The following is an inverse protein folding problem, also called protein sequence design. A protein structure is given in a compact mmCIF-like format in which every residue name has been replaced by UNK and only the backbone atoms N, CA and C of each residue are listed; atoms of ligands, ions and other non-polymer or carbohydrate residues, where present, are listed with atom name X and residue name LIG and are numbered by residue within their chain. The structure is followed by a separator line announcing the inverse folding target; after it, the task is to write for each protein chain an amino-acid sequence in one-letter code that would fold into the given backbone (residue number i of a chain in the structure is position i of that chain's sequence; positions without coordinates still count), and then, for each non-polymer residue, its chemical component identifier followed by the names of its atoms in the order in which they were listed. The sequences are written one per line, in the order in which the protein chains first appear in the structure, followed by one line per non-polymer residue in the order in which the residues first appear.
data_IF_801659859233
#
_entry.id   IF_801659859233
#
_cell.length_a   1.000
_cell.length_b   1.000
_cell.length_c   1.000
_cell.angle_alpha   90.00
_cell.angle_beta   90.00
_cell.angle_gamma   90.00
#
_symmetry.space_group_name_H-M   'P 1'
#
loop_
_entity.id
_entity.type
_entity.pdbx_description
1 polymer ?
#
# COMPACT_ATOMS: atom_id res chain seq x y z
N UNK A 1 -29.16 62.16 -17.63
CA UNK A 1 -27.80 62.87 -16.53
C UNK A 1 -26.77 61.34 -15.82
N UNK A 2 -25.77 62.06 -16.05
CA UNK A 2 -24.53 62.10 -16.52
C UNK A 2 -23.29 61.21 -17.03
N UNK A 3 -22.82 61.48 -18.26
CA UNK A 3 -21.83 61.98 -18.58
C UNK A 3 -20.34 62.03 -17.87
N UNK A 4 -18.95 62.37 -19.14
CA UNK A 4 -18.20 61.44 -18.77
C UNK A 4 -17.53 60.35 -18.63
N UNK A 5 -16.70 59.91 -19.85
CA UNK A 5 -15.44 60.12 -20.39
C UNK A 5 -14.32 60.93 -19.68
N UNK A 6 -13.17 61.24 -20.57
CA UNK A 6 -12.11 60.22 -21.63
C UNK A 6 -11.03 60.00 -21.54
N UNK A 7 -10.00 59.68 -22.92
CA UNK A 7 -8.77 58.86 -22.97
C UNK A 7 -8.10 58.56 -21.12
N UNK A 8 -7.03 58.02 -21.53
CA UNK A 8 -5.55 57.77 -22.80
C UNK A 8 -4.35 56.77 -22.41
N UNK A 9 -3.32 56.70 -23.42
CA UNK A 9 -3.22 56.74 -24.77
C UNK A 9 -1.60 55.39 -24.75
N UNK A 10 -2.31 54.74 -25.88
CA UNK A 10 -0.90 54.41 -26.82
C UNK A 10 0.71 54.20 -26.08
N UNK A 11 1.13 53.12 -26.97
CA UNK A 11 2.69 52.96 -27.04
C UNK A 11 2.37 51.66 -28.66
N UNK A 12 3.93 52.03 -29.19
CA UNK A 12 3.68 50.83 -30.58
C UNK A 12 5.61 51.05 -30.46
N UNK A 13 5.90 49.83 -31.11
CA UNK A 13 7.39 49.73 -31.75
C UNK A 13 7.35 47.87 -32.36
N UNK A 14 8.18 47.47 -32.91
CA UNK A 14 7.95 47.14 -34.25
C UNK A 14 9.22 46.61 -35.18
N UNK A 15 8.60 45.52 -36.08
CA UNK A 15 9.62 44.84 -36.92
C UNK A 15 10.31 43.85 -36.08
N UNK A 16 10.79 42.91 -36.89
CA UNK A 16 10.97 42.82 -38.58
C UNK A 16 10.74 41.40 -39.29
N UNK A 17 10.84 41.42 -40.02
CA UNK A 17 10.33 39.79 -41.22
C UNK A 17 11.38 39.28 -41.96
N UNK A 18 11.52 38.07 -42.48
CA UNK A 18 11.56 37.23 -43.68
C UNK A 18 11.11 35.91 -43.88
N UNK A 19 9.83 35.68 -44.52
CA UNK A 19 10.01 35.89 -46.76
C UNK A 19 10.00 34.29 -46.59
N UNK A 20 9.50 33.80 -47.89
CA UNK A 20 9.35 32.88 -49.00
C UNK A 20 10.38 32.90 -49.89
N UNK A 21 10.59 31.22 -50.35
CA UNK A 21 9.30 30.83 -51.25
C UNK A 21 9.63 29.18 -51.25
N UNK A 22 8.96 28.51 -52.08
CA UNK A 22 8.49 27.60 -52.95
C UNK A 22 9.57 26.67 -53.86
N UNK A 23 9.17 25.67 -53.91
CA UNK A 23 8.70 24.98 -55.09
C UNK A 23 8.26 23.49 -55.23
N UNK A 24 7.96 22.90 -55.77
CA UNK A 24 7.59 21.62 -56.87
C UNK A 24 7.93 19.99 -56.42
N UNK A 25 7.00 19.50 -56.42
CA UNK A 25 7.26 18.16 -56.20
C UNK A 25 7.37 17.16 -57.82
N UNK A 26 8.41 15.86 -57.90
CA UNK A 26 7.79 15.12 -58.43
C UNK A 26 7.32 13.85 -57.84
N UNK A 27 6.88 13.16 -58.73
CA UNK A 27 6.91 11.03 -58.35
C UNK A 27 8.13 10.84 -58.52
N UNK A 28 8.07 9.22 -57.81
CA UNK A 28 8.09 8.33 -58.18
C UNK A 28 7.49 6.95 -57.79
N UNK A 29 7.47 6.11 -58.44
CA UNK A 29 6.54 4.42 -58.08
C UNK A 29 7.58 3.24 -57.40
N UNK A 30 7.36 2.84 -56.70
CA UNK A 30 7.00 1.04 -56.99
C UNK A 30 6.59 0.57 -55.93
N UNK A 31 5.98 -0.57 -56.15
CA UNK A 31 5.36 -1.40 -56.15
C UNK A 31 4.80 -2.18 -54.12
N UNK A 32 3.60 -2.96 -54.16
CA UNK A 32 3.29 -3.15 -52.66
C UNK A 32 4.09 -4.46 -52.54
N UNK A 33 4.28 -4.79 -50.99
CA UNK A 33 4.59 -6.14 -50.21
C UNK A 33 3.19 -6.68 -49.73
N UNK A 34 3.44 -7.52 -49.60
CA UNK A 34 2.40 -8.97 -49.17
C UNK A 34 3.23 -9.83 -48.41
N UNK A 35 2.46 -10.20 -47.32
CA UNK A 35 3.22 -11.54 -46.25
C UNK A 35 1.83 -12.66 -45.80
N UNK A 36 2.33 -13.41 -46.27
CA UNK A 36 1.99 -14.65 -45.82
C UNK A 36 2.56 -16.07 -46.29
N UNK A 37 2.63 -17.05 -45.74
CA UNK A 37 2.20 -17.72 -44.27
C UNK A 37 3.50 -18.55 -43.77
N UNK A 38 3.12 -19.07 -42.20
CA UNK A 38 3.73 -20.28 -41.64
C UNK A 38 5.58 -19.56 -41.06
N UNK A 39 6.57 -20.15 -40.40
CA UNK A 39 5.97 -21.36 -40.00
C UNK A 39 6.20 -21.85 -38.10
N UNK A 40 5.96 -22.68 -37.76
CA UNK A 40 6.66 -23.82 -36.13
C UNK A 40 7.66 -22.76 -35.93
N UNK A 41 8.20 -23.12 -34.62
CA UNK A 41 7.91 -24.06 -33.20
C UNK A 41 8.81 -24.03 -31.99
N UNK A 42 8.13 -24.64 -30.95
CA UNK A 42 9.26 -25.15 -29.36
C UNK A 42 8.96 -23.61 -28.63
N UNK A 43 8.93 -23.94 -27.11
CA UNK A 43 8.55 -24.63 -26.06
C UNK A 43 8.61 -24.21 -25.45
N UNK A 44 7.61 -24.86 -24.32
CA UNK A 44 7.51 -24.37 -22.87
C UNK A 44 6.36 -25.43 -22.47
N UNK A 45 6.94 -26.40 -20.86
CA UNK A 45 6.26 -27.16 -20.63
C UNK A 45 5.38 -27.19 -18.82
N UNK A 46 4.06 -27.79 -18.88
CA UNK A 46 3.59 -27.64 -17.80
C UNK A 46 4.04 -29.03 -16.74
N UNK A 47 4.93 -29.20 -16.16
CA UNK A 47 4.84 -30.45 -15.16
C UNK A 47 3.31 -31.07 -14.50
N UNK A 48 2.73 -31.69 -14.62
CA UNK A 48 1.12 -32.32 -13.93
C UNK A 48 2.27 -33.11 -12.51
N UNK A 49 0.98 -33.29 -11.86
CA UNK A 49 1.37 -34.21 -10.77
C UNK A 49 0.82 -35.68 -10.80
N UNK A 50 1.82 -36.58 -9.97
CA UNK A 50 1.51 -37.96 -10.63
C UNK A 50 0.67 -38.37 -9.44
N UNK A 51 -0.51 -38.77 -9.58
CA UNK A 51 -0.99 -39.69 -8.56
C UNK A 51 -0.66 -41.13 -8.73
N UNK A 52 -0.15 -41.68 -7.48
CA UNK A 52 -0.34 -43.33 -7.08
C UNK A 52 -0.68 -43.55 -6.12
N UNK A 53 -1.79 -44.97 -6.36
CA UNK A 53 -2.80 -45.19 -5.28
C UNK A 53 -1.92 -46.76 -5.57
N UNK A 54 -2.30 -46.94 -3.80
CA UNK A 54 -1.70 -47.99 -3.07
C UNK A 54 -2.74 -48.26 -2.29
N UNK A 55 -2.95 -49.72 -2.11
CA UNK A 55 -4.62 -50.64 -1.99
C UNK A 55 -4.36 -50.74 -0.60
N UNK A 56 -6.47 -50.76 0.20
CA UNK A 56 -6.59 -51.12 1.26
C UNK A 56 -6.51 -52.29 1.41
N UNK A 57 -5.92 -52.81 2.49
CA UNK A 57 -6.69 -54.43 3.18
C UNK A 57 -6.08 -54.04 4.85
N UNK A 58 -6.95 -54.52 5.60
CA UNK A 58 -7.10 -54.44 7.00
C UNK A 58 -6.62 -55.54 8.35
N UNK A 59 -6.04 -55.17 9.09
CA UNK A 59 -5.38 -55.76 10.27
C UNK A 59 -5.33 -55.00 11.21
N UNK A 60 -5.96 -55.23 12.31
CA UNK A 60 -5.48 -54.89 13.54
C UNK A 60 -4.68 -55.96 14.60
N UNK A 61 -3.80 -55.94 15.39
CA UNK A 61 -4.53 -55.93 16.91
C UNK A 61 -3.72 -54.76 17.67
N UNK A 62 -3.68 -54.88 19.02
CA UNK A 62 -4.12 -53.47 19.82
C UNK A 62 -2.43 -53.23 19.67
N UNK A 63 -1.82 -51.50 20.51
CA UNK A 63 -0.45 -51.82 21.12
C UNK A 63 -0.95 -50.18 21.55
N UNK A 64 -0.64 -50.21 22.82
CA UNK A 64 -0.71 -48.60 22.99
C UNK A 64 0.41 -48.09 23.31
N UNK A 65 0.66 -47.42 22.07
CA UNK A 65 2.07 -46.43 22.15
C UNK A 65 1.26 -43.94 22.64
N UNK A 66 1.86 -44.42 23.39
CA UNK A 66 1.27 -42.82 23.44
C UNK A 66 2.62 -42.12 22.93
N UNK A 67 1.66 -41.13 22.40
CA UNK A 67 2.88 -40.21 21.83
C UNK A 67 4.07 -39.35 22.65
N UNK A 68 5.06 -39.54 22.41
CA UNK A 68 6.06 -39.34 23.11
C UNK A 68 6.11 -37.94 22.86
N UNK A 69 6.66 -37.08 24.13
CA UNK A 69 6.34 -35.64 23.69
C UNK A 69 7.71 -35.66 23.83
N UNK A 70 8.21 -34.64 22.48
CA UNK A 70 9.71 -34.94 21.92
C UNK A 70 10.80 -33.86 23.23
N UNK A 71 11.60 -34.70 23.80
CA UNK A 71 12.17 -34.52 24.98
C UNK A 71 12.67 -32.41 23.92
N UNK A 72 12.03 -31.61 25.33
CA UNK A 72 12.29 -30.18 25.10
C UNK A 72 13.60 -30.30 24.93
N UNK A 73 14.71 -29.67 23.84
CA UNK A 73 15.93 -30.22 23.05
C UNK A 73 16.46 -29.01 24.10
N UNK A 74 17.72 -29.70 25.07
CA UNK A 74 17.83 -29.06 25.94
C UNK A 74 19.06 -27.81 25.80
N UNK A 75 18.40 -26.86 26.24
CA UNK A 75 18.84 -25.21 25.56
C UNK A 75 19.93 -25.19 26.69
N UNK A 76 21.17 -25.80 26.05
CA UNK A 76 22.67 -25.42 26.72
C UNK A 76 22.83 -25.20 27.89
N UNK A 77 22.46 -25.55 28.94
CA UNK A 77 22.78 -24.37 30.21
C UNK A 77 24.24 -24.20 30.89
N UNK A 78 24.88 -23.03 29.76
CA UNK A 78 25.45 -22.15 29.99
C UNK A 78 25.81 -22.09 32.15
N UNK A 79 26.54 -23.11 31.95
CA UNK A 79 26.77 -23.36 33.82
C UNK A 79 26.93 -21.74 34.29
N UNK A 80 26.38 -21.15 35.45
CA UNK A 80 26.45 -20.26 36.17
C UNK A 80 27.77 -19.85 36.12
N UNK A 81 28.56 -19.07 35.74
CA UNK A 81 30.22 -18.50 36.20
C UNK A 81 30.18 -18.67 37.23
N UNK A 82 31.14 -19.56 37.93
CA UNK A 82 31.55 -19.52 39.38
C UNK A 82 32.53 -18.33 39.83
N UNK A 83 32.08 -17.81 40.72
CA UNK A 83 32.85 -16.52 41.09
C UNK A 83 33.44 -16.32 42.75
N UNK A 84 34.87 -16.51 42.32
CA UNK A 84 34.91 -16.68 43.85
C UNK A 84 35.32 -15.41 44.22
N UNK A 85 34.61 -14.77 46.02
CA UNK A 85 34.63 -13.97 46.17
C UNK A 85 35.66 -13.58 46.95
N UNK A 86 36.12 -12.20 46.34
CA UNK A 86 37.47 -12.03 47.50
C UNK A 86 36.85 -11.02 48.67
N UNK A 87 37.72 -10.84 49.64
CA UNK A 87 37.00 -10.20 50.98
C UNK A 87 37.02 -8.41 50.44
N UNK A 88 36.18 -8.27 50.82
CA UNK A 88 35.60 -6.52 50.60
C UNK A 88 35.10 -6.95 49.48
N UNK A 89 34.15 -7.16 48.63
CA UNK A 89 33.40 -7.52 47.74
C UNK A 89 32.20 -8.20 47.97
N UNK A 90 31.30 -7.01 47.65
CA UNK A 90 29.82 -7.37 47.96
C UNK A 90 29.34 -7.93 46.26
N UNK A 91 28.13 -8.97 46.51
CA UNK A 91 27.61 -9.88 45.32
C UNK A 91 26.38 -9.84 45.55
N UNK A 92 25.70 -10.13 44.84
CA UNK A 92 23.92 -9.77 44.45
C UNK A 92 23.52 -10.62 43.13
N UNK A 93 22.35 -11.42 43.19
CA UNK A 93 21.64 -12.56 42.83
C UNK A 93 20.58 -11.35 42.23
N UNK A 94 20.84 -10.80 40.94
CA UNK A 94 20.06 -9.35 40.65
C UNK A 94 19.28 -9.65 39.46
N UNK A 95 18.27 -9.27 39.32
CA UNK A 95 16.76 -9.40 37.93
C UNK A 95 17.27 -8.70 36.68
N UNK A 96 18.06 -9.71 35.50
CA UNK A 96 17.96 -8.82 34.52
C UNK A 96 16.78 -9.05 33.90
N UNK A 97 16.06 -7.91 33.47
CA UNK A 97 14.85 -7.54 32.62
C UNK A 97 14.40 -7.30 31.59
N UNK A 98 13.86 -8.16 30.96
CA UNK A 98 13.67 -7.95 29.35
C UNK A 98 13.27 -6.33 29.31
N UNK A 99 13.91 -5.59 27.96
CA UNK A 99 14.16 -4.49 28.17
C UNK A 99 13.17 -3.26 27.10
N UNK A 100 12.52 -2.46 27.54
CA UNK A 100 11.91 -2.20 26.77
C UNK A 100 11.96 -1.38 25.64
N UNK A 101 11.53 -1.44 24.48
CA UNK A 101 11.87 -0.77 22.96
C UNK A 101 10.79 -0.25 22.51
N UNK A 102 10.67 1.11 22.16
CA UNK A 102 9.60 1.38 21.17
C UNK A 102 9.93 1.16 19.84
N UNK A 103 9.16 1.14 19.06
CA UNK A 103 8.91 0.72 17.91
C UNK A 103 7.95 1.21 17.02
N UNK A 104 7.83 2.78 15.97
CA UNK A 104 6.89 3.00 15.32
C UNK A 104 6.34 1.58 13.88
N UNK A 105 5.40 1.26 14.92
CA UNK A 105 4.64 0.80 13.32
C UNK A 105 3.80 0.88 12.37
N UNK A 106 3.99 0.70 11.20
CA UNK A 106 2.85 1.10 10.09
C UNK A 106 1.80 0.35 9.96
N UNK A 107 0.52 0.60 10.15
CA UNK A 107 -0.63 0.09 9.57
C UNK A 107 -1.41 1.09 8.87
N UNK A 108 -1.66 0.44 7.36
CA UNK A 108 -2.78 1.02 6.58
C UNK A 108 -3.95 0.30 7.17
N UNK A 109 -4.82 1.50 6.93
CA UNK A 109 -5.45 1.63 7.43
C UNK A 109 -7.10 1.17 6.84
N UNK A 110 -7.13 2.02 5.51
CA UNK A 110 -7.59 1.79 4.32
C UNK A 110 -6.67 1.78 3.25
N UNK A 111 -6.89 0.60 1.92
CA UNK A 111 -5.95 0.62 0.91
C UNK A 111 -5.69 1.84 0.34
N UNK A 112 -4.94 1.51 -0.47
CA UNK A 112 -5.31 2.80 -2.23
C UNK A 112 -5.81 2.23 -2.96
N UNK A 113 -6.72 3.01 -3.69
CA UNK A 113 -7.64 2.81 -4.80
C UNK A 113 -7.46 3.78 -5.77
N UNK A 114 -7.91 3.06 -6.82
CA UNK A 114 -8.24 3.60 -7.99
C UNK A 114 -9.90 4.33 -8.20
N UNK A 115 -9.56 6.14 -8.59
CA UNK A 115 -10.78 6.46 -8.41
C UNK A 115 -10.70 7.05 -10.63
N UNK A 116 -11.66 6.94 -10.87
CA UNK A 116 -11.90 7.22 -12.40
C UNK A 116 -13.42 7.82 -12.20
N UNK A 117 -12.74 9.11 -13.02
CA UNK A 117 -13.78 10.09 -13.44
C UNK A 117 -14.19 10.17 -15.25
N UNK A 118 -15.34 9.98 -15.39
CA UNK A 118 -15.20 9.81 -16.87
C UNK A 118 -16.33 11.24 -17.17
N UNK A 119 -15.70 11.90 -18.37
CA UNK A 119 -16.38 12.95 -18.95
C UNK A 119 -17.02 12.54 -20.04
N UNK A 120 -18.55 13.04 -20.02
CA UNK A 120 -19.41 13.03 -21.04
C UNK A 120 -18.96 13.17 -22.08
N UNK A 121 -19.07 12.79 -23.38
CA UNK A 121 -19.48 13.00 -24.88
C UNK A 121 -19.92 14.03 -24.99
N UNK A 122 -19.49 15.07 -26.11
CA UNK A 122 -20.38 16.60 -26.22
C UNK A 122 -20.43 16.53 -27.64
N UNK A 123 -21.98 16.62 -27.69
CA UNK A 123 -22.44 17.02 -29.23
C UNK A 123 -22.88 18.31 -29.82
N UNK A 124 -22.66 18.48 -30.81
CA UNK A 124 -22.71 19.58 -31.79
C UNK A 124 -24.02 19.48 -32.58
N UNK A 125 -24.95 20.48 -32.99
CA UNK A 125 -25.69 20.23 -33.87
C UNK A 125 -25.47 21.27 -35.52
N UNK A 126 -24.54 20.48 -36.02
CA UNK A 126 -24.58 21.07 -37.37
C UNK A 126 -25.69 20.59 -38.55
N UNK A 127 -25.71 21.36 -39.43
CA UNK A 127 -26.20 21.21 -40.99
C UNK A 127 -25.23 20.28 -41.90
N UNK A 128 -25.58 19.15 -42.42
CA UNK A 128 -24.77 19.05 -43.50
C UNK A 128 -25.67 19.09 -44.68
N UNK A 129 -24.74 19.60 -45.84
CA UNK A 129 -25.87 20.08 -47.27
C UNK A 129 -25.60 18.50 -47.64
N UNK A 130 -26.84 18.14 -47.94
CA UNK A 130 -27.03 16.86 -49.14
C UNK A 130 -27.68 17.32 -50.38
N UNK A 131 -26.53 17.46 -51.54
CA UNK A 131 -27.33 17.39 -52.91
C UNK A 131 -28.85 16.25 -52.78
N UNK A 132 -29.64 17.08 -53.07
CA UNK A 132 -31.44 16.67 -53.11
C UNK A 132 -31.19 16.14 -54.40
N UNK A 133 -30.78 17.41 -55.27
CA UNK A 133 -31.14 16.42 -56.79
C UNK A 133 -29.65 17.07 -57.65
N UNK A 134 -29.33 16.09 -58.21
CA UNK A 134 -27.96 16.33 -58.55
C UNK A 134 -28.26 17.52 -60.23
N UNK A 135 -26.91 18.59 -60.31
CA UNK A 135 -27.55 19.55 -61.47
C UNK A 135 -27.44 18.87 -62.73
N UNK A 136 -28.42 18.54 -62.99
CA UNK A 136 -28.58 17.90 -64.74
C UNK A 136 -28.53 18.55 -65.84
N UNK A 137 -27.96 18.19 -66.79
CA UNK A 137 -27.43 18.56 -68.29
C UNK A 137 -28.48 17.92 -68.96
N UNK A 138 -29.45 18.76 -69.72
CA UNK A 138 -30.95 18.19 -70.44
C UNK A 138 -29.93 17.95 -71.63
N UNK A 139 -30.75 16.63 -71.89
CA UNK A 139 -29.76 16.42 -73.41
C UNK A 139 -31.43 15.59 -73.98
N UNK A 140 -31.28 15.62 -75.68
CA UNK A 140 -32.59 15.17 -76.31
C UNK A 140 -32.51 13.61 -76.24
N UNK A 141 -32.79 13.08 -75.38
CA UNK A 141 -32.28 11.84 -75.62
C UNK A 141 -33.85 10.19 -75.55
N UNK A 142 -33.33 8.96 -76.19
CA UNK A 142 -33.94 7.65 -76.10
C UNK A 142 -34.15 7.11 -74.98
N UNK A 143 -35.23 6.77 -74.19
CA UNK A 143 -35.09 5.97 -72.98
C UNK A 143 -34.25 4.98 -72.33
N UNK A 144 -33.69 5.00 -71.09
CA UNK A 144 -33.11 3.80 -70.57
C UNK A 144 -33.68 2.72 -69.42
N UNK A 145 -32.98 1.89 -69.67
CA UNK A 145 -34.00 0.94 -68.45
C UNK A 145 -32.70 0.55 -67.06
N UNK A 146 -33.68 0.18 -66.17
CA UNK A 146 -32.73 0.59 -64.63
C UNK A 146 -33.38 -0.86 -63.95
N UNK A 147 -32.25 -1.02 -62.66
CA UNK A 147 -32.33 -2.21 -61.74
C UNK A 147 -32.17 -1.52 -60.39
N UNK A 148 -33.53 -1.71 -59.34
CA UNK A 148 -33.02 -1.64 -57.99
C UNK A 148 -31.57 -2.09 -57.05
N UNK A 149 -31.21 -0.92 -56.45
CA UNK A 149 -30.21 -2.09 -55.73
C UNK A 149 -30.21 -1.15 -54.09
N UNK A 150 -29.72 -1.60 -53.37
CA UNK A 150 -30.21 -1.72 -51.90
C UNK A 150 -28.64 -0.74 -50.96
N UNK A 151 -28.23 -0.09 -50.96
CA UNK A 151 -27.15 0.59 -50.17
C UNK A 151 -27.83 1.07 -48.70
N UNK A 152 -26.52 0.59 -47.85
CA UNK A 152 -27.22 -0.10 -46.30
C UNK A 152 -26.07 1.47 -45.83
N UNK A 153 -27.13 2.87 -45.21
CA UNK A 153 -26.41 3.77 -44.95
C UNK A 153 -26.55 3.89 -43.40
N UNK A 154 -25.51 3.87 -42.83
CA UNK A 154 -25.15 3.61 -41.00
C UNK A 154 -26.21 5.02 -40.78
N UNK A 155 -26.71 5.30 -40.61
CA UNK A 155 -27.83 6.16 -39.50
C UNK A 155 -27.37 6.63 -38.11
N UNK A 156 -27.21 5.72 -37.36
CA UNK A 156 -26.72 6.34 -36.17
C UNK A 156 -25.13 5.31 -35.68
N UNK A 157 -24.18 5.97 -34.99
CA UNK A 157 -22.67 4.95 -34.73
C UNK A 157 -23.30 3.98 -33.68
N UNK A 158 -22.37 3.28 -33.50
CA UNK A 158 -22.28 2.40 -32.42
C UNK A 158 -21.84 3.46 -30.83
N UNK A 159 -22.38 3.30 -29.70
CA UNK A 159 -22.08 4.50 -28.69
C UNK A 159 -22.17 3.34 -27.84
N UNK A 160 -21.18 3.80 -26.71
CA UNK A 160 -20.35 2.98 -25.69
C UNK A 160 -20.99 3.79 -24.38
N UNK A 161 -21.57 3.12 -23.71
CA UNK A 161 -21.82 3.79 -22.52
C UNK A 161 -20.68 2.98 -21.34
N UNK A 162 -20.24 3.69 -20.69
CA UNK A 162 -19.11 3.62 -19.58
C UNK A 162 -19.88 3.79 -18.09
N UNK A 163 -20.17 2.32 -17.34
CA UNK A 163 -21.15 2.87 -16.04
C UNK A 163 -20.15 2.25 -15.05
N UNK A 164 -19.32 3.11 -14.19
CA UNK A 164 -18.97 3.11 -13.23
C UNK A 164 -19.51 2.02 -11.84
N UNK A 165 -18.71 1.08 -11.49
CA UNK A 165 -18.99 0.28 -10.34
C UNK A 165 -18.33 0.78 -9.27
N UNK A 166 -18.53 0.66 -8.31
CA UNK A 166 -18.29 1.80 -6.98
C UNK A 166 -16.62 0.44 -6.41
N UNK A 167 -16.08 0.82 -5.79
CA UNK A 167 -15.18 0.16 -4.72
C UNK A 167 -15.88 -0.46 -3.94
N UNK A 168 -15.82 -2.11 -3.42
CA UNK A 168 -16.45 -2.93 -2.50
C UNK A 168 -15.32 -3.09 -1.29
N UNK A 169 -15.94 -2.13 -0.27
CA UNK A 169 -15.54 -2.94 1.11
C UNK A 169 -15.60 -3.54 2.61
N UNK A 170 -15.11 -4.21 3.28
CA UNK A 170 -15.54 -4.92 3.95
C UNK A 170 -14.62 -4.38 5.29
N UNK A 171 -15.23 -4.63 6.42
CA UNK A 171 -14.95 -4.09 7.70
C UNK A 171 -14.03 -5.78 8.22
N UNK A 172 -13.05 -5.80 7.99
CA UNK A 172 -12.11 -7.07 8.65
C UNK A 172 -11.77 -6.60 10.08
N UNK A 173 -11.59 -7.55 11.04
CA UNK A 173 -10.87 -6.84 12.36
C UNK A 173 -9.61 -7.75 12.34
N UNK A 174 -8.38 -6.97 12.49
CA UNK A 174 -7.29 -7.23 12.78
C UNK A 174 -6.75 -6.62 14.14
N UNK A 175 -6.26 -8.00 14.75
CA UNK A 175 -5.78 -7.80 15.92
C UNK A 175 -4.36 -7.78 16.12
N UNK A 176 -3.77 -6.32 16.88
CA UNK A 176 -2.61 -5.71 16.69
C UNK A 176 -2.11 -6.04 18.25
N UNK A 177 -0.78 -6.42 19.02
CA UNK A 177 -0.11 -6.50 20.39
C UNK A 177 0.50 -5.27 20.04
N UNK A 178 -0.12 -4.43 21.16
CA UNK A 178 0.94 -3.13 21.37
C UNK A 178 1.67 -3.53 22.70
N UNK A 179 1.36 -4.84 23.59
CA UNK A 179 2.65 -5.24 24.41
C UNK A 179 2.76 -6.52 24.19
N UNK A 180 4.58 -7.16 23.98
CA UNK A 180 4.31 -8.69 23.84
C UNK A 180 3.85 -9.31 25.36
N UNK A 181 3.78 -10.68 25.36
CA UNK A 181 4.14 -11.54 26.13
C UNK A 181 5.36 -11.35 26.94
N UNK A 182 5.22 -10.97 28.48
CA UNK A 182 6.91 -11.10 29.03
C UNK A 182 6.83 -11.83 30.01
N UNK A 183 7.84 -12.80 30.45
CA UNK A 183 8.14 -12.98 31.81
C UNK A 183 8.32 -11.80 33.07
N UNK A 184 7.63 -12.00 33.23
CA UNK A 184 8.15 -11.46 34.81
C UNK A 184 8.61 -12.16 36.17
N UNK A 185 9.73 -11.78 36.59
CA UNK A 185 10.36 -12.67 38.13
C UNK A 185 9.55 -11.95 39.19
N UNK A 186 8.61 -12.53 39.68
CA UNK A 186 8.05 -11.88 41.50
C UNK A 186 8.70 -12.54 42.47
N UNK A 187 8.60 -11.70 43.68
CA UNK A 187 9.62 -12.54 44.39
C UNK A 187 8.53 -13.22 45.41
N UNK A 188 8.77 -14.51 45.68
CA UNK A 188 7.79 -15.38 45.95
C UNK A 188 8.80 -16.14 47.46
N UNK A 189 8.04 -17.25 48.05
CA UNK A 189 8.78 -18.31 48.65
C UNK A 189 8.99 -20.02 48.06
N UNK A 190 10.10 -19.93 47.88
CA UNK A 190 10.74 -21.49 47.38
C UNK A 190 10.25 -22.12 48.26
N UNK A 191 10.58 -23.57 47.96
CA UNK A 191 10.32 -24.88 48.95
C UNK A 191 11.89 -24.18 49.92
N UNK A 192 11.91 -24.92 51.11
CA UNK A 192 13.09 -24.21 52.39
C UNK A 192 13.25 -23.39 53.07
N UNK A 193 13.07 -22.15 51.93
CA UNK A 193 13.25 -20.22 52.08
C UNK A 193 12.16 -19.94 53.11
N UNK A 194 10.75 -21.24 53.80
CA UNK A 194 10.34 -20.63 54.70
C UNK A 194 10.27 -20.55 56.43
N UNK A 195 12.02 -20.82 56.89
CA UNK A 195 12.93 -21.10 57.64
C UNK A 195 13.95 -19.66 57.38
N UNK A 196 14.65 -19.32 56.39
CA UNK A 196 15.77 -19.08 56.03
C UNK A 196 15.90 -17.43 56.54
N UNK A 197 15.40 -17.03 57.12
CA UNK A 197 15.35 -15.77 58.64
C UNK A 197 16.75 -15.27 59.00
N UNK A 198 17.60 -14.69 57.53
CA UNK A 198 19.18 -14.33 57.63
C UNK A 198 20.11 -14.66 56.50
N UNK A 199 19.67 -16.16 55.86
CA UNK A 199 20.63 -16.36 55.09
C UNK A 199 20.52 -15.58 53.55
N UNK A 200 19.97 -14.31 53.13
CA UNK A 200 19.79 -13.85 52.44
C UNK A 200 19.02 -14.71 51.37
N UNK A 201 19.08 -15.44 51.38
CA UNK A 201 17.91 -16.20 50.26
C UNK A 201 16.89 -15.76 49.59
N UNK A 202 17.00 -15.11 48.80
CA UNK A 202 15.64 -14.24 48.39
C UNK A 202 15.41 -15.33 46.93
N UNK A 203 14.19 -16.04 46.90
CA UNK A 203 13.62 -16.62 46.09
C UNK A 203 12.37 -15.55 45.14
N UNK A 204 12.31 -16.13 43.79
CA UNK A 204 11.94 -15.63 42.50
C UNK A 204 11.13 -16.45 41.66
N UNK A 205 9.64 -15.96 41.53
CA UNK A 205 9.31 -16.78 40.81
C UNK A 205 8.21 -16.29 39.52
N UNK A 206 8.89 -17.22 38.20
CA UNK A 206 8.57 -16.96 36.72
C UNK A 206 6.99 -16.58 36.59
N UNK A 207 6.47 -15.69 36.43
CA UNK A 207 5.11 -15.30 36.13
C UNK A 207 5.07 -14.75 34.92
N UNK A 208 4.31 -15.70 33.59
CA UNK A 208 3.55 -15.06 32.14
C UNK A 208 2.93 -13.70 32.56
N UNK A 209 2.80 -12.90 32.29
CA UNK A 209 2.07 -11.53 31.22
C UNK A 209 1.77 -11.79 30.36
N UNK A 210 0.73 -11.89 29.84
CA UNK A 210 -0.13 -12.69 28.38
C UNK A 210 0.05 -11.12 27.64
N UNK A 211 0.48 -11.18 26.33
CA UNK A 211 0.24 -10.07 25.46
C UNK A 211 -0.91 -9.44 25.44
N UNK A 212 -0.56 -7.93 25.40
CA UNK A 212 -1.63 -7.08 25.56
C UNK A 212 -2.61 -6.78 23.68
N UNK A 213 -3.25 -7.07 23.59
CA UNK A 213 -4.06 -7.09 22.21
C UNK A 213 -5.11 -6.00 22.22
N UNK A 214 -5.22 -5.03 20.49
CA UNK A 214 -6.69 -4.38 20.53
C UNK A 214 -6.64 -4.80 19.33
N UNK A 215 -8.42 -4.85 18.83
CA UNK A 215 -9.13 -5.59 17.61
C UNK A 215 -9.43 -4.22 16.81
N UNK A 216 -8.16 -4.06 15.96
CA UNK A 216 -8.57 -3.05 15.05
C UNK A 216 -9.70 -3.12 14.10
N UNK A 217 -10.67 -2.08 13.83
CA UNK A 217 -11.22 -2.37 12.45
C UNK A 217 -11.14 -1.62 10.93
N UNK A 218 -10.29 -2.61 10.54
CA UNK A 218 -9.44 -1.80 9.20
C UNK A 218 -10.81 -2.14 7.68
N UNK A 219 -10.92 -1.58 7.13
CA UNK A 219 -11.71 -0.96 5.79
C UNK A 219 -10.68 -1.79 4.71
N UNK A 220 -10.96 -3.00 4.43
CA UNK A 220 -9.92 -3.97 3.39
C UNK A 220 -11.02 -3.58 2.14
N UNK A 221 -9.98 -3.68 1.11
CA UNK A 221 -10.50 -3.76 -0.28
C UNK A 221 -10.85 -4.91 -0.85
N UNK A 222 -12.16 -5.08 -0.99
CA UNK A 222 -12.38 -6.65 -2.02
C UNK A 222 -12.57 -6.56 -3.43
N UNK A 223 -13.22 -4.94 -3.47
CA UNK A 223 -13.49 -5.09 -5.08
C UNK A 223 -12.62 -3.53 -5.39
N UNK A 224 -11.77 -3.38 -6.42
CA UNK A 224 -11.50 -1.67 -6.74
C UNK A 224 -12.67 -1.58 -7.66
N UNK A 225 -12.94 -0.27 -7.30
CA UNK A 225 -13.88 0.27 -8.87
C UNK A 225 -13.17 -0.06 -9.70
N UNK A 226 -14.09 -0.58 -11.01
CA UNK A 226 -14.11 -0.67 -12.23
C UNK A 226 -14.98 -0.06 -13.14
N UNK A 227 -14.88 -0.84 -14.49
CA UNK A 227 -16.06 -0.33 -15.24
C UNK A 227 -16.50 -0.80 -16.26
N UNK A 228 -17.91 -0.67 -16.07
CA UNK A 228 -18.68 -2.19 -17.33
C UNK A 228 -18.91 -0.90 -18.71
N UNK A 229 -18.73 -1.61 -19.67
CA UNK A 229 -19.06 -1.11 -21.06
C UNK A 229 -20.50 -1.91 -21.25
N UNK A 230 -21.54 -1.02 -21.28
CA UNK A 230 -22.80 -1.12 -22.35
C UNK A 230 -22.37 -0.33 -24.37
N UNK A 231 -23.22 -1.74 -25.05
CA UNK A 231 -22.91 -0.78 -26.38
C UNK A 231 -24.05 -0.98 -26.81
N UNK A 232 -24.72 0.09 -27.40
CA UNK A 232 -25.92 0.58 -27.92
C UNK A 232 -25.79 -0.04 -29.47
N UNK A 233 -26.27 -0.85 -30.07
CA UNK A 233 -25.31 -1.47 -31.67
C UNK A 233 -25.84 -0.17 -32.92
N UNK A 234 -24.92 0.26 -33.72
CA UNK A 234 -25.15 0.60 -34.95
C UNK A 234 -26.34 0.66 -36.06
N UNK A 235 -27.69 1.41 -35.59
CA UNK A 235 -28.49 1.42 -36.49
C UNK A 235 -28.53 1.58 -38.69
N UNK A 236 -28.39 0.82 -39.24
CA UNK A 236 -28.39 0.90 -40.40
C UNK A 236 -29.50 0.91 -41.10
N UNK A 237 -29.90 2.10 -42.15
CA UNK A 237 -30.91 2.13 -42.66
C UNK A 237 -30.89 1.40 -44.24
N UNK A 238 -31.68 0.98 -45.12
CA UNK A 238 -30.77 0.07 -46.82
C UNK A 238 -32.24 1.60 -47.18
N UNK A 239 -31.10 2.18 -48.34
CA UNK A 239 -32.15 3.03 -49.30
C UNK A 239 -31.90 2.13 -50.79
N UNK A 240 -32.79 1.78 -51.33
CA UNK A 240 -33.23 2.28 -52.58
C UNK A 240 -32.44 3.24 -53.43
N UNK A 241 -32.12 2.70 -54.29
CA UNK A 241 -31.51 3.47 -55.41
C UNK A 241 -31.92 2.62 -56.41
N UNK A 242 -32.41 3.30 -57.29
CA UNK A 242 -32.36 3.09 -59.08
C UNK A 242 -30.77 3.48 -60.04
N UNK A 243 -30.11 1.84 -59.98
CA UNK A 243 -29.01 1.93 -60.90
C UNK A 243 -29.55 1.80 -62.14
N UNK A 244 -29.25 2.68 -63.72
CA UNK A 244 -29.08 2.40 -65.03
C UNK A 244 -28.28 1.44 -65.30
N UNK A 245 -29.06 0.29 -66.04
CA UNK A 245 -29.00 -1.18 -66.36
C UNK A 245 -27.91 -1.06 -67.65
N UNK A 246 -28.75 -0.11 -68.62
CA UNK A 246 -28.85 0.15 -69.71
C UNK A 246 -28.67 1.55 -70.11
N UNK A 247 -27.72 2.58 -70.60
CA UNK A 247 -28.12 4.08 -70.48
C UNK A 247 -28.11 4.24 -71.86
N UNK A 248 -28.79 5.96 -71.80
CA UNK A 248 -29.27 6.82 -73.25
C UNK A 248 -28.60 7.89 -73.29
N UNK A 249 -28.64 8.36 -74.74
CA UNK A 249 -27.64 8.70 -75.40
C UNK A 249 -28.23 10.37 -76.34
N UNK A 250 -27.65 11.27 -76.95
CA UNK A 250 -28.34 12.48 -77.48
C UNK A 250 -27.14 13.82 -76.70
N UNK A 251 -27.76 15.07 -77.31
CA UNK A 251 -26.92 16.49 -76.94
C UNK A 251 -27.13 17.71 -76.35
N UNK A 252 -26.55 18.04 -75.69
CA UNK A 252 -26.17 19.06 -73.89
C UNK A 252 -26.98 20.16 -73.74
N UNK A 253 -27.33 20.58 -72.77
CA UNK A 253 -27.93 21.99 -72.06
C UNK A 253 -28.03 21.82 -70.29
N UNK A 254 -26.72 22.44 -70.02
CA UNK A 254 -26.90 22.14 -68.60
C UNK A 254 -27.46 23.11 -67.64
N UNK A 255 -28.37 22.95 -66.41
CA UNK A 255 -28.82 23.31 -64.90
C UNK A 255 -27.90 22.84 -63.90
N UNK A 256 -28.33 23.47 -62.53
CA UNK A 256 -27.37 23.50 -61.48
C UNK A 256 -28.26 22.70 -60.25
N UNK A 257 -27.62 22.14 -59.28
CA UNK A 257 -27.96 21.24 -58.23
C UNK A 257 -28.77 21.61 -57.39
N UNK A 258 -29.66 20.94 -56.56
CA UNK A 258 -30.43 21.43 -55.22
C UNK A 258 -30.26 21.02 -53.96
N UNK A 259 -29.86 21.81 -53.33
CA UNK A 259 -28.90 21.02 -51.90
C UNK A 259 -30.09 21.70 -50.62
N UNK A 260 -30.22 20.54 -50.14
CA UNK A 260 -31.14 20.33 -48.98
C UNK A 260 -30.57 20.71 -47.29
N UNK A 261 -30.35 21.30 -46.33
CA UNK A 261 -29.80 20.78 -45.01
C UNK A 261 -30.02 19.78 -44.31
N UNK A 262 -29.45 19.19 -43.96
CA UNK A 262 -30.19 17.88 -43.09
C UNK A 262 -29.55 18.58 -41.98
N UNK A 263 -30.16 18.04 -40.70
CA UNK A 263 -29.54 18.37 -39.35
C UNK A 263 -28.94 17.02 -39.00
N UNK A 264 -27.70 17.63 -38.49
CA UNK A 264 -26.65 16.10 -37.74
C UNK A 264 -25.74 16.80 -36.97
N UNK A 265 -26.43 15.60 -35.81
CA UNK A 265 -25.36 15.75 -34.50
C UNK A 265 -24.24 14.73 -34.69
N UNK A 266 -22.74 15.45 -34.23
CA UNK A 266 -21.81 15.50 -34.44
C UNK A 266 -20.76 15.61 -33.54
N UNK A 267 -20.01 14.10 -33.25
CA UNK A 267 -19.44 14.50 -31.97
C UNK A 267 -18.33 14.78 -32.06
N UNK A 268 -18.09 16.01 -31.26
CA UNK A 268 -16.81 17.48 -31.09
C UNK A 268 -15.97 17.31 -30.13
N UNK A 269 -16.26 16.37 -29.31
CA UNK A 269 -15.65 15.74 -28.03
C UNK A 269 -15.79 14.40 -27.46
N UNK A 270 -15.10 13.11 -27.96
CA UNK A 270 -15.19 11.89 -27.78
C UNK A 270 -14.97 12.33 -25.87
N UNK A 271 -15.82 10.35 -25.75
CA UNK A 271 -15.78 10.07 -24.21
C UNK A 271 -14.44 10.33 -23.42
N UNK A 272 -13.92 10.79 -22.66
CA UNK A 272 -12.94 10.08 -22.18
C UNK A 272 -13.41 9.71 -20.45
N UNK A 273 -11.93 9.23 -19.65
CA UNK A 273 -12.02 8.33 -18.82
C UNK A 273 -10.75 8.55 -17.95
N UNK A 274 -10.86 9.35 -17.26
CA UNK A 274 -9.60 9.77 -16.56
C UNK A 274 -8.91 8.90 -15.02
N UNK A 275 -7.87 8.41 -14.83
CA UNK A 275 -7.99 7.05 -13.81
C UNK A 275 -6.97 8.24 -12.83
N UNK A 276 -6.98 8.25 -11.57
CA UNK A 276 -6.25 8.91 -10.58
C UNK A 276 -6.28 7.52 -9.30
N UNK A 277 -5.08 7.39 -9.26
CA UNK A 277 -4.65 6.52 -7.88
C UNK A 277 -5.16 7.36 -7.08
N UNK A 278 -5.82 6.95 -6.19
CA UNK A 278 -5.86 7.70 -4.47
C UNK A 278 -5.04 7.02 -3.51
N UNK A 279 -3.86 7.39 -2.94
CA UNK A 279 -2.93 6.99 -2.04
C UNK A 279 -3.29 6.24 -0.69
N UNK A 280 -2.82 5.64 -0.06
CA UNK A 280 -3.49 4.52 1.01
C UNK A 280 -3.25 5.24 2.15
N UNK A 281 -4.28 4.88 2.92
CA UNK A 281 -4.24 6.00 4.53
C UNK A 281 -3.28 5.01 5.38
N UNK A 282 -2.25 5.63 5.80
CA UNK A 282 -1.51 5.26 7.26
C UNK A 282 -1.89 5.66 8.56
N UNK A 283 -1.74 4.74 9.63
CA UNK A 283 -1.62 5.30 10.96
C UNK A 283 -0.02 4.53 11.58
N UNK A 284 0.68 5.74 12.08
CA UNK A 284 1.23 5.21 12.87
C UNK A 284 1.09 4.63 14.26
N UNK A 285 1.48 3.78 14.45
CA UNK A 285 1.53 3.36 16.28
C UNK A 285 2.53 3.11 16.85
N UNK A 286 2.89 3.22 18.29
CA UNK A 286 3.70 2.93 18.66
C UNK A 286 3.53 2.19 19.81
N UNK A 287 4.63 1.01 18.96
CA UNK A 287 4.64 -0.61 20.04
C UNK A 287 5.85 -0.76 20.45
N UNK A 288 6.14 -1.37 21.74
CA UNK A 288 6.68 -1.89 22.76
C UNK A 288 6.78 -3.02 22.69
N UNK A 289 7.96 -3.55 22.20
CA UNK A 289 8.95 -4.85 22.34
C UNK A 289 9.73 -5.07 23.46
N UNK A 290 9.67 -6.27 23.66
CA UNK A 290 10.74 -6.18 24.92
C UNK A 290 11.69 -7.26 24.51
N UNK A 291 13.12 -6.73 24.77
CA UNK A 291 14.80 -7.51 24.25
C UNK A 291 14.74 -8.09 25.56
N UNK A 292 15.38 -9.58 25.32
CA UNK A 292 16.33 -10.10 26.07
C UNK A 292 15.52 -10.97 27.30
N UNK A 293 15.91 -12.15 27.72
CA UNK A 293 15.14 -12.90 28.55
C UNK A 293 15.48 -12.28 30.13
N UNK A 294 14.61 -12.64 30.76
CA UNK A 294 14.09 -12.37 32.43
C UNK A 294 14.86 -13.68 32.95
N UNK A 295 16.06 -13.29 33.40
CA UNK A 295 16.86 -13.97 34.56
C UNK A 295 17.64 -13.38 35.54
N UNK A 296 17.92 -14.40 36.38
CA UNK A 296 18.52 -14.04 37.86
C UNK A 296 20.25 -14.02 37.13
N UNK A 297 21.09 -13.17 37.58
CA UNK A 297 22.28 -13.22 37.43
C UNK A 297 23.16 -12.88 38.72
N UNK A 298 24.48 -13.14 38.81
CA UNK A 298 25.00 -13.11 39.99
C UNK A 298 25.57 -11.10 39.44
N UNK A 299 26.28 -10.43 40.58
CA UNK A 299 26.62 -9.19 40.27
C UNK A 299 27.47 -8.57 41.54
N UNK A 300 28.77 -8.17 41.12
CA UNK A 300 29.71 -7.49 41.87
C UNK A 300 28.40 -6.37 42.65
N UNK A 301 28.42 -5.31 43.30
CA UNK A 301 27.82 -4.36 44.07
C UNK A 301 28.77 -3.51 44.84
N UNK A 302 28.64 -2.48 45.21
CA UNK A 302 29.10 -1.71 46.51
C UNK A 302 29.13 -2.58 47.67
N UNK A 303 29.62 -2.24 49.01
CA UNK A 303 28.86 -2.76 50.36
C UNK A 303 28.41 -1.61 51.28
N UNK A 304 27.34 -1.51 51.33
CA UNK A 304 26.76 -0.77 52.46
C UNK A 304 27.70 0.49 52.90
N UNK A 305 28.61 0.26 53.63
CA UNK A 305 29.91 0.64 54.27
C UNK A 305 30.25 1.81 52.97
N UNK A 306 30.49 1.35 51.86
CA UNK A 306 31.23 2.36 51.37
C UNK A 306 30.15 3.43 50.62
N UNK A 307 29.09 2.88 51.11
CA UNK A 307 28.37 4.30 50.15
C UNK A 307 28.22 5.14 51.20
N UNK A 308 28.26 6.86 50.36
CA UNK A 308 28.17 7.55 51.52
C UNK A 308 27.71 8.77 50.75
N UNK A 309 27.63 10.03 51.04
CA UNK A 309 26.58 11.73 50.75
C UNK A 309 27.25 11.87 49.10
N UNK A 310 28.72 12.06 49.03
CA UNK A 310 29.27 12.10 47.92
C UNK A 310 29.11 11.45 46.56
N UNK A 311 29.06 9.93 46.72
CA UNK A 311 29.07 8.88 45.62
C UNK A 311 27.53 9.00 45.59
N UNK A 312 26.73 9.25 46.72
CA UNK A 312 24.72 9.33 46.13
C UNK A 312 24.44 10.64 45.44
N UNK A 313 25.20 11.59 45.61
CA UNK A 313 24.86 12.81 45.12
C UNK A 313 25.51 12.67 43.36
N UNK A 314 26.39 12.04 43.61
CA UNK A 314 26.44 12.12 41.91
C UNK A 314 25.91 11.16 41.21
N UNK A 315 25.49 10.05 41.56
CA UNK A 315 24.48 9.02 41.54
C UNK A 315 23.28 9.34 40.91
N UNK A 316 22.89 10.91 41.86
CA UNK A 316 21.20 11.27 41.62
C UNK A 316 21.58 11.96 40.45
N UNK A 317 22.64 12.88 40.82
CA UNK A 317 22.96 13.87 39.57
C UNK A 317 23.43 13.08 38.01
N UNK A 318 23.45 11.76 38.11
CA UNK A 318 23.32 11.14 36.36
C UNK A 318 22.52 10.70 36.49
N UNK A 319 21.62 10.10 37.36
CA UNK A 319 20.54 9.47 37.23
C UNK A 319 19.52 10.79 36.46
N UNK A 320 19.59 11.99 36.62
CA UNK A 320 18.85 13.38 36.39
C UNK A 320 19.34 13.56 34.77
N UNK A 321 20.49 13.55 34.64
CA UNK A 321 21.13 13.90 33.76
C UNK A 321 21.43 12.63 32.12
N UNK A 322 20.69 11.18 32.40
CA UNK A 322 20.48 10.19 32.16
C UNK A 322 18.51 10.00 31.63
N UNK A 323 17.61 11.40 32.33
CA UNK A 323 16.33 11.51 32.50
C UNK A 323 15.47 10.75 33.25
N UNK A 324 16.29 10.33 34.03
CA UNK A 324 15.33 9.63 35.43
C UNK A 324 15.77 10.08 36.65
N UNK A 325 14.58 10.01 37.49
CA UNK A 325 14.15 11.16 38.57
C UNK A 325 14.08 10.58 40.03
N UNK A 326 15.41 10.76 40.23
CA UNK A 326 16.03 9.96 41.71
C UNK A 326 14.78 11.07 42.83
N UNK A 327 14.32 12.01 42.65
CA UNK A 327 13.68 12.63 43.87
C UNK A 327 14.88 13.96 43.72
N UNK A 328 14.89 14.61 45.27
CA UNK A 328 15.77 16.10 45.60
C UNK A 328 18.00 15.28 45.19
N UNK A 329 18.38 15.97 44.85
CA UNK A 329 19.48 15.70 44.57
C UNK A 329 20.10 16.16 46.21
N UNK A 330 20.16 14.86 47.11
CA UNK A 330 19.99 15.28 48.64
C UNK A 330 20.92 14.25 49.20
N UNK A 331 21.68 13.39 48.62
CA UNK A 331 22.80 12.61 49.09
C UNK A 331 22.01 11.30 50.00
N UNK A 332 20.76 11.23 49.50
CA UNK A 332 20.16 10.31 50.44
C UNK A 332 20.02 8.89 49.88
N UNK A 333 20.42 7.97 49.90
CA UNK A 333 19.79 6.86 48.99
C UNK A 333 18.92 6.05 49.16
N UNK A 334 17.59 6.97 49.00
CA UNK A 334 15.90 6.84 49.36
C UNK A 334 15.35 5.90 48.71
N UNK A 335 14.04 5.82 48.92
CA UNK A 335 12.96 5.07 48.20
C UNK A 335 13.26 5.29 46.31
N UNK A 336 12.99 6.54 46.16
CA UNK A 336 13.27 7.42 45.25
C UNK A 336 14.67 7.75 44.28
N UNK A 337 15.46 7.49 44.64
CA UNK A 337 16.65 7.27 43.86
C UNK A 337 16.56 6.03 44.04
N UNK A 338 16.43 4.66 44.88
CA UNK A 338 16.51 3.43 44.45
C UNK A 338 15.14 3.21 42.89
N UNK A 339 13.85 3.49 43.10
CA UNK A 339 13.10 3.67 41.91
C UNK A 339 13.83 3.86 40.54
N UNK A 340 14.70 5.28 40.87
CA UNK A 340 15.20 5.91 39.41
C UNK A 340 16.16 4.90 38.70
N UNK A 341 17.09 4.28 39.65
CA UNK A 341 17.94 3.41 39.65
C UNK A 341 17.35 2.19 38.70
N UNK A 342 16.11 1.83 39.67
CA UNK A 342 15.72 0.04 38.89
C UNK A 342 15.01 0.86 37.64
N UNK A 343 14.50 2.13 36.94
CA UNK A 343 14.04 2.38 35.52
C UNK A 343 15.51 2.47 34.82
N UNK A 344 15.93 3.04 35.47
CA UNK A 344 17.64 3.29 34.56
C UNK A 344 18.00 1.85 33.94
N UNK A 345 18.26 1.23 35.32
CA UNK A 345 18.64 -0.41 35.01
C UNK A 345 18.04 -1.30 33.74
N UNK A 346 16.91 -1.08 34.09
CA UNK A 346 15.31 -2.03 32.97
C UNK A 346 16.06 -1.07 32.33
N UNK A 347 15.41 0.41 31.67
CA UNK A 347 15.84 0.62 30.07
C UNK A 347 16.88 0.31 29.33
N UNK A 348 17.87 0.27 30.34
CA UNK A 348 19.28 0.03 29.60
C UNK A 348 19.79 -1.84 30.09
N UNK A 349 19.02 -2.48 29.94
CA UNK A 349 19.37 -4.09 30.35
C UNK A 349 19.81 -4.59 31.22
N UNK A 350 20.32 -3.47 31.83
CA UNK A 350 21.48 -3.92 33.04
C UNK A 350 20.67 -5.24 34.84
N UNK A 351 21.48 -5.59 35.44
CA UNK A 351 20.36 -6.50 36.46
C UNK A 351 20.48 -5.07 37.43
N UNK A 352 18.41 -5.36 38.40
CA UNK A 352 18.27 -4.53 38.79
C UNK A 352 18.12 -4.79 40.22
N UNK A 353 18.09 -3.77 40.89
CA UNK A 353 17.55 -4.04 42.67
C UNK A 353 18.82 -4.12 43.60
N UNK A 354 19.96 -3.11 43.26
CA UNK A 354 21.37 -2.98 44.13
C UNK A 354 22.09 -2.04 43.12
N UNK A 355 22.90 -1.66 43.70
CA UNK A 355 24.10 -0.69 43.03
C UNK A 355 25.22 -1.22 42.74
N UNK A 356 24.93 -2.17 41.75
CA UNK A 356 25.88 -2.93 40.93
C UNK A 356 27.20 -2.35 40.34
N UNK A 357 28.07 -2.25 40.14
CA UNK A 357 28.88 -1.86 39.70
C UNK A 357 29.28 -1.40 38.04
N UNK A 358 28.85 -2.69 37.77
CA UNK A 358 27.89 -2.38 36.13
C UNK A 358 27.39 -1.65 35.68
N UNK A 359 26.37 -0.88 36.93
CA UNK A 359 25.42 0.54 36.84
C UNK A 359 26.06 1.97 37.11
N UNK A 360 27.01 1.84 37.71
CA UNK A 360 27.71 2.55 38.64
C UNK A 360 28.10 3.14 36.95
N UNK A 361 29.61 2.60 36.73
CA UNK A 361 30.20 2.62 34.86
C UNK A 361 29.49 3.01 34.27
N UNK A 362 28.34 2.60 34.02
CA UNK A 362 27.06 2.75 32.85
C UNK A 362 26.50 4.29 33.15
N UNK A 363 26.71 4.75 34.29
CA UNK A 363 26.22 6.38 34.90
C UNK A 363 27.43 7.04 35.21
N UNK A 364 28.97 6.97 34.70
CA UNK A 364 30.20 7.51 34.69
C UNK A 364 29.77 8.10 36.51
N UNK A 365 29.59 7.35 37.05
CA UNK A 365 29.78 7.58 39.02
C UNK A 365 31.32 7.09 38.79
N UNK A 366 32.20 7.16 39.36
CA UNK A 366 33.33 6.71 39.84
C UNK A 366 33.70 6.72 41.60
#
# INVERSE_FOLDING_TARGET
MRYYTILGSLAIMVSGCAMQPSATLPHNEEKPVQPAPAAQQASSAPMAAQSAAQDASAAAPAGQTTPAIPPAAAANAQEPREYEIQPGQCWVQAQVRPRPVQSTQEIVIKDSVNKITVTPAELEKGFKQVVTREGTKTYRIEPPTYRVVSEQVKVRPEVKRYIVVPAVYENTQQTVTLEEAKTVLDQCRAAGTRYSSGTGAMSFCARQVPAKQEVVKVKKLVSPETVRVETDPAEYKSVTRWIVDKPARAVEVTLDPEYTKVASSEVVRPVEANQIIVPEEKRHLQVTRFEGNARIVSRQTLCDGDINENLVTRLQQSLVKQGFNPGSVDGLLGKRTLDALTEYQTANGLAVGALTLESLTALDVQ
#
